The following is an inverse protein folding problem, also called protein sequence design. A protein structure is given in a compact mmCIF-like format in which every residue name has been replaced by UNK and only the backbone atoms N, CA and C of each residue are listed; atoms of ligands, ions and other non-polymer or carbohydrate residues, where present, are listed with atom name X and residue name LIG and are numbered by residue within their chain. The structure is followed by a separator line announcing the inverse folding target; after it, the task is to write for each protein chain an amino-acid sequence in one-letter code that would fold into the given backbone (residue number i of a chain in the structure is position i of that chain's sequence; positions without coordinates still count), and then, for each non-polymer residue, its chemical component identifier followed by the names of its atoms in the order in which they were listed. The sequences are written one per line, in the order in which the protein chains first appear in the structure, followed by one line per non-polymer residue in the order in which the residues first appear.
data_IF_966388937602
#
_entry.id   IF_966388937602
#
_cell.length_a   1.000
_cell.length_b   1.000
_cell.length_c   1.000
_cell.angle_alpha   90.00
_cell.angle_beta   90.00
_cell.angle_gamma   90.00
#
_symmetry.space_group_name_H-M   'P 1'
#
loop_
_entity.id
_entity.type
_entity.pdbx_description
1 polymer ?
#
# COMPACT_ATOMS: atom_id res chain seq x y z
N UNK A 1 0.73 -14.20 16.08
CA UNK A 1 -0.59 -14.73 15.03
C UNK A 1 -0.52 -16.36 14.49
N UNK A 2 0.36 -16.59 13.40
CA UNK A 2 0.47 -17.57 12.65
C UNK A 2 0.24 -19.16 13.41
N UNK A 3 0.99 -18.84 14.73
CA UNK A 3 1.03 -19.69 15.54
C UNK A 3 -0.53 -19.97 16.31
N UNK A 4 -1.67 -19.01 16.49
CA UNK A 4 -3.08 -19.02 16.59
C UNK A 4 -3.40 -19.51 15.70
N UNK A 5 -3.30 -19.39 14.37
CA UNK A 5 -3.90 -20.51 12.80
C UNK A 5 -3.55 -21.44 12.98
N UNK A 6 -2.48 -22.00 13.06
CA UNK A 6 -2.00 -23.64 13.59
C UNK A 6 -2.82 -23.98 14.50
N UNK A 7 -2.80 -23.37 15.77
CA UNK A 7 -3.15 -24.13 16.76
C UNK A 7 -4.94 -24.06 16.63
N UNK A 8 -5.39 -23.85 15.71
CA UNK A 8 -6.91 -23.30 16.00
C UNK A 8 -7.71 -24.66 14.82
N UNK A 9 -6.21 -25.00 13.82
CA UNK A 9 -6.46 -26.14 12.53
C UNK A 9 -7.31 -25.34 11.57
N UNK A 10 -7.21 -24.52 11.57
CA UNK A 10 -7.81 -23.75 10.30
C UNK A 10 -6.23 -23.40 8.78
N UNK A 11 -7.61 -23.89 8.25
CA UNK A 11 -7.20 -24.30 6.50
C UNK A 11 -7.27 -22.94 5.71
N UNK A 12 -8.25 -22.01 6.39
CA UNK A 12 -8.01 -20.82 5.66
C UNK A 12 -6.76 -20.11 5.23
N UNK A 13 -6.34 -19.56 4.50
CA UNK A 13 -5.55 -19.04 3.10
C UNK A 13 -5.15 -17.53 3.93
N UNK A 14 -4.37 -17.20 4.40
CA UNK A 14 -3.96 -16.06 5.12
C UNK A 14 -2.93 -15.40 3.98
N UNK A 15 -3.19 -13.99 4.07
CA UNK A 15 -2.52 -12.72 3.46
C UNK A 15 -2.09 -11.58 4.60
N UNK A 16 -0.83 -11.70 4.60
CA UNK A 16 -0.07 -10.83 5.26
C UNK A 16 -0.05 -9.32 4.62
N UNK A 17 -0.78 -8.66 5.26
CA UNK A 17 -0.62 -7.20 4.65
C UNK A 17 0.33 -5.97 5.55
N UNK A 18 1.04 -6.77 6.53
CA UNK A 18 1.84 -6.15 7.73
C UNK A 18 3.30 -6.25 7.39
N UNK A 19 4.14 -5.62 6.70
CA UNK A 19 5.15 -5.50 6.09
C UNK A 19 5.99 -6.97 5.90
N UNK A 20 5.19 -7.59 5.13
CA UNK A 20 5.34 -9.17 4.35
C UNK A 20 6.79 -9.28 3.60
N UNK A 21 7.09 -8.44 3.10
CA UNK A 21 8.90 -8.37 2.55
C UNK A 21 9.97 -8.97 3.54
N UNK A 22 9.33 -8.61 4.76
CA UNK A 22 10.37 -8.56 5.80
C UNK A 22 9.69 -9.76 7.04
N UNK A 23 8.59 -9.63 7.37
CA UNK A 23 7.81 -10.42 7.94
C UNK A 23 7.51 -11.74 7.96
N UNK A 24 7.13 -12.31 6.35
CA UNK A 24 7.03 -13.90 5.71
C UNK A 24 7.96 -14.47 5.80
N UNK A 25 9.45 -13.66 5.13
CA UNK A 25 10.83 -14.12 5.35
C UNK A 25 11.45 -14.82 6.44
N UNK A 26 10.83 -13.74 7.25
CA UNK A 26 11.46 -14.26 8.90
C UNK A 26 10.51 -15.32 9.89
N UNK A 27 9.30 -15.19 9.19
CA UNK A 27 8.06 -16.29 9.67
C UNK A 27 8.62 -17.86 9.30
N UNK A 28 9.36 -17.75 7.50
CA UNK A 28 9.67 -18.73 6.61
C UNK A 28 10.72 -19.93 7.82
N UNK A 29 11.15 -18.77 8.41
CA UNK A 29 12.41 -19.60 8.66
C UNK A 29 12.10 -20.33 10.12
N UNK A 30 10.83 -20.37 11.13
CA UNK A 30 10.34 -21.38 11.80
C UNK A 30 8.91 -22.01 11.30
N UNK A 31 8.98 -21.96 10.02
CA UNK A 31 7.56 -22.88 9.38
C UNK A 31 6.39 -22.08 9.41
N UNK A 32 6.13 -20.96 10.10
CA UNK A 32 5.29 -20.13 10.27
C UNK A 32 4.58 -19.29 9.16
N UNK A 33 5.07 -19.33 7.64
CA UNK A 33 5.21 -18.18 7.00
C UNK A 33 3.50 -18.29 6.69
N UNK A 34 2.66 -16.88 6.67
CA UNK A 34 1.48 -17.18 6.00
C UNK A 34 1.71 -17.50 4.29
N UNK A 35 0.49 -17.68 3.70
CA UNK A 35 0.40 -18.41 2.88
C UNK A 35 0.62 -16.88 1.51
N UNK A 36 0.64 -16.00 1.33
CA UNK A 36 0.97 -14.78 1.07
C UNK A 36 0.98 -13.47 1.26
N UNK A 37 1.84 -12.12 0.83
CA UNK A 37 2.34 -11.00 0.94
C UNK A 37 1.09 -10.31 0.41
N UNK A 38 0.75 -8.82 1.06
CA UNK A 38 -0.26 -8.52 0.04
C UNK A 38 0.53 -7.28 -0.75
N UNK A 39 1.53 -7.22 -0.22
CA UNK A 39 2.99 -6.66 -0.80
C UNK A 39 2.80 -4.86 0.24
N UNK A 40 3.83 -4.03 -0.08
CA UNK A 40 4.03 -2.86 -0.14
C UNK A 40 3.72 -1.60 -0.41
N UNK A 41 3.40 -2.10 -2.40
CA UNK A 41 3.08 -1.40 -3.06
C UNK A 41 2.29 -1.20 -3.84
N UNK A 42 1.20 -2.33 -3.97
CA UNK A 42 0.09 -2.69 -4.74
C UNK A 42 -0.94 -1.79 -3.81
N UNK A 43 -0.50 -1.22 -2.48
CA UNK A 43 -1.79 -0.56 -1.68
C UNK A 43 -1.24 0.87 -2.34
N UNK A 44 -0.58 1.16 -3.12
CA UNK A 44 -0.66 2.61 -3.26
C UNK A 44 -1.51 3.26 -4.94
N UNK A 45 -1.19 1.66 -5.61
CA UNK A 45 -2.19 1.84 -6.97
C UNK A 45 -3.61 1.94 -7.17
N UNK A 46 -4.83 1.68 -6.19
CA UNK A 46 -5.57 2.44 -6.70
C UNK A 46 -5.72 3.67 -6.47
N UNK A 47 -4.76 4.61 -5.63
CA UNK A 47 -5.04 5.72 -5.29
C UNK A 47 -4.63 6.32 -6.46
N UNK A 48 -3.26 5.90 -6.95
CA UNK A 48 -2.71 6.46 -8.44
C UNK A 48 -3.85 6.17 -9.63
N UNK A 49 -4.07 4.96 -9.85
CA UNK A 49 -5.37 4.83 -10.48
C UNK A 49 -6.02 5.71 -10.59
N UNK A 50 -6.96 6.06 -9.38
CA UNK A 50 -8.06 7.37 -9.11
C UNK A 50 -7.63 8.83 -9.81
N UNK A 51 -6.59 8.89 -8.69
CA UNK A 51 -5.59 10.17 -9.85
C UNK A 51 -5.18 10.33 -11.12
N UNK A 52 -5.24 9.29 -11.82
CA UNK A 52 -5.05 9.05 -12.81
C UNK A 52 -6.39 9.58 -13.74
N UNK A 53 -7.12 8.96 -13.50
CA UNK A 53 -8.21 9.03 -14.24
C UNK A 53 -9.10 10.18 -13.94
N UNK A 54 -8.92 10.68 -12.78
CA UNK A 54 -8.93 12.09 -12.47
C UNK A 54 -8.52 13.44 -13.38
N UNK A 55 -7.21 13.12 -13.22
CA UNK A 55 -6.52 13.76 -14.20
C UNK A 55 -7.04 13.69 -15.87
N UNK A 56 -7.34 12.25 -16.48
CA UNK A 56 -7.17 12.14 -17.60
C UNK A 56 -8.87 12.04 -18.38
N UNK A 57 -9.66 12.35 -17.61
CA UNK A 57 -11.31 12.74 -17.19
C UNK A 57 -11.97 11.61 -18.15
N UNK A 58 -11.53 10.21 -17.54
CA UNK A 58 -11.94 8.82 -18.09
C UNK A 58 -12.59 8.01 -16.66
N UNK A 59 -13.14 7.17 -16.70
CA UNK A 59 -13.16 6.16 -15.80
C UNK A 59 -12.03 5.17 -15.37
N UNK A 60 -12.14 4.81 -14.20
CA UNK A 60 -11.15 4.03 -14.02
C UNK A 60 -10.76 2.87 -14.40
N UNK A 61 -12.05 1.85 -14.89
CA UNK A 61 -12.25 0.88 -15.52
C UNK A 61 -11.14 0.57 -16.87
N UNK A 62 -11.33 1.92 -17.34
CA UNK A 62 -10.56 1.88 -18.75
C UNK A 62 -9.03 1.95 -18.60
N UNK A 63 -8.85 2.41 -17.32
CA UNK A 63 -7.43 2.49 -16.83
C UNK A 63 -6.87 1.06 -16.01
N UNK A 64 -5.51 1.25 -17.63
CA UNK A 64 -4.65 -0.15 -16.70
C UNK A 64 -3.30 0.28 -16.04
N UNK A 65 -2.94 0.35 -14.46
CA UNK A 65 -1.60 1.15 -13.87
C UNK A 65 -0.73 -0.52 -13.50
N UNK A 66 0.58 0.53 -14.56
CA UNK A 66 1.82 -0.45 -13.54
C UNK A 66 2.72 0.51 -13.29
N UNK A 67 2.72 -0.05 -11.85
CA UNK A 67 3.30 0.91 -10.95
C UNK A 67 5.24 -0.16 -10.47
N UNK A 68 6.17 0.04 -10.77
CA UNK A 68 6.91 -0.43 -9.83
C UNK A 68 8.15 0.21 -9.31
N UNK A 69 8.56 0.47 -8.11
CA UNK A 69 9.24 0.55 -7.26
C UNK A 69 9.88 0.56 -6.31
N UNK A 70 10.94 0.91 -5.36
CA UNK A 70 10.94 0.25 -4.14
C UNK A 70 10.34 0.61 -2.73
N UNK A 71 9.99 -0.27 -2.03
CA UNK A 71 8.66 0.19 -1.10
C UNK A 71 9.65 1.48 -0.08
N UNK A 72 10.87 2.47 -0.16
CA UNK A 72 11.00 3.18 0.34
C UNK A 72 10.22 4.22 -0.13
N UNK A 73 10.36 4.14 -1.64
CA UNK A 73 9.45 5.49 -2.71
C UNK A 73 7.99 5.31 -2.38
N UNK A 74 7.40 4.20 -2.18
CA UNK A 74 6.04 3.85 -1.79
C UNK A 74 5.49 4.72 -0.71
N UNK A 75 6.67 4.52 0.44
CA UNK A 75 6.23 5.40 1.91
C UNK A 75 6.41 6.80 1.65
N UNK A 76 7.65 7.20 1.36
CA UNK A 76 7.79 8.59 0.48
C UNK A 76 6.83 9.00 -0.06
N UNK A 77 6.39 9.06 -0.77
CA UNK A 77 5.08 9.26 -1.73
C UNK A 77 3.77 9.44 -0.69
N UNK A 78 3.92 7.88 -0.04
CA UNK A 78 2.50 8.20 0.84
C UNK A 78 2.57 9.12 2.18
N UNK A 79 3.82 9.24 2.20
CA UNK A 79 4.13 10.39 3.90
C UNK A 79 4.04 11.87 3.16
N UNK A 80 4.61 12.29 1.80
CA UNK A 80 5.49 13.33 1.98
C UNK A 80 4.46 13.95 0.09
N UNK A 81 3.61 12.85 -0.27
CA UNK A 81 3.53 13.33 -1.77
C UNK A 81 4.22 13.23 -2.86
N UNK A 82 5.79 12.86 -2.81
CA UNK A 82 6.94 12.44 -3.39
C UNK A 82 7.55 11.24 -3.57
N UNK A 83 8.10 10.94 -4.61
CA UNK A 83 8.85 9.53 -4.26
C UNK A 83 10.72 10.37 -3.70
N UNK A 84 10.85 11.48 -3.54
CA UNK A 84 12.39 12.13 -3.50
C UNK A 84 12.88 11.57 -4.85
N UNK A 85 14.08 10.88 -4.52
CA UNK A 85 15.41 10.78 -5.29
C UNK A 85 15.29 9.55 -5.78
N UNK A 86 14.18 8.43 -5.11
CA UNK A 86 14.03 7.05 -5.38
C UNK A 86 13.35 6.93 -6.44
N UNK A 87 13.98 5.73 -7.39
CA UNK A 87 13.66 5.59 -8.68
C UNK A 87 12.19 4.67 -8.35
N UNK A 88 11.35 5.03 -9.34
CA UNK A 88 10.83 4.71 -9.93
C UNK A 88 10.03 4.38 -11.22
N UNK A 89 8.92 3.28 -11.87
CA UNK A 89 8.39 3.11 -13.30
C UNK A 89 7.01 3.39 -13.17
N UNK A 90 6.71 3.95 -13.79
CA UNK A 90 4.85 4.76 -14.08
C UNK A 90 4.19 4.70 -15.20
N UNK A 91 3.66 3.35 -15.60
CA UNK A 91 2.97 3.36 -16.94
C UNK A 91 1.53 3.39 -16.73
N UNK A 92 0.55 4.14 -17.47
CA UNK A 92 -0.40 4.44 -17.84
C UNK A 92 -1.21 3.98 -19.20
N UNK A 93 -2.18 2.91 -19.00
CA UNK A 93 -2.18 2.40 -20.16
C UNK A 93 -4.60 2.89 -20.23
N UNK A 94 -4.44 3.79 -21.28
CA UNK A 94 -5.91 3.67 -21.49
C UNK A 94 -6.03 2.76 -23.24
N UNK A 95 -7.64 1.94 -22.41
CA UNK A 95 -7.82 1.03 -23.55
C UNK A 95 -5.99 -0.11 -23.83
N UNK A 96 -5.39 -0.10 -23.20
CA UNK A 96 -4.51 -0.82 -23.62
C UNK A 96 -3.46 -0.32 -24.50
N UNK A 97 -3.48 1.32 -24.48
CA UNK A 97 -2.51 1.96 -25.38
C UNK A 97 -1.97 3.10 -24.27
N UNK A 98 -0.70 3.25 -24.21
CA UNK A 98 0.01 3.73 -23.45
C UNK A 98 -0.62 5.88 -23.33
N UNK A 99 -0.59 6.28 -22.44
CA UNK A 99 -0.97 7.59 -21.81
C UNK A 99 0.07 8.52 -21.90
N UNK A 100 1.18 8.26 -22.20
CA UNK A 100 2.63 8.86 -21.86
C UNK A 100 2.89 10.32 -21.99
N UNK A 101 1.99 11.09 -22.42
CA UNK A 101 2.24 12.58 -22.55
C UNK A 101 0.95 12.96 -22.05
N UNK A 102 0.24 12.72 -21.27
CA UNK A 102 -0.67 13.88 -20.71
C UNK A 102 -0.79 13.81 -18.72
N UNK A 103 0.29 13.05 -18.08
CA UNK A 103 0.22 12.91 -17.37
C UNK A 103 1.17 12.99 -16.43
N UNK A 104 0.99 14.24 -15.30
CA UNK A 104 1.68 15.13 -14.18
C UNK A 104 1.89 14.03 -12.94
N UNK A 105 3.23 13.56 -13.06
CA UNK A 105 3.40 12.39 -11.66
C UNK A 105 3.56 13.18 -10.38
N UNK A 106 3.74 14.30 -10.46
CA UNK A 106 3.88 15.60 -9.29
C UNK A 106 2.42 16.02 -8.82
N UNK A 107 1.44 15.71 -9.60
CA UNK A 107 0.32 16.38 -9.00
C UNK A 107 -0.47 14.75 -8.85
N UNK A 108 -0.40 13.99 -9.44
CA UNK A 108 -0.30 12.59 -8.84
C UNK A 108 -0.10 12.07 -7.82
N UNK A 109 1.57 12.20 -7.41
CA UNK A 109 1.62 11.54 -6.20
C UNK A 109 1.69 12.79 -4.55
N UNK A 110 0.68 13.97 -5.15
CA UNK A 110 0.59 14.99 -4.08
C UNK A 110 -0.15 14.82 -3.58
N UNK A 111 -1.56 14.12 -4.78
CA UNK A 111 -3.08 14.00 -4.19
C UNK A 111 -2.86 12.84 -3.41
N UNK A 112 -1.79 12.01 -3.40
CA UNK A 112 -2.02 10.96 -1.98
C UNK A 112 -2.15 11.22 -0.76
N UNK A 113 -1.59 12.75 -0.59
CA UNK A 113 -1.74 12.84 0.70
C UNK A 113 -2.23 14.01 0.75
N UNK A 114 -2.91 14.55 0.01
CA UNK A 114 -4.36 15.85 -0.30
C UNK A 114 -5.35 15.25 -0.67
N UNK A 115 -6.16 15.27 -1.59
CA UNK A 115 -6.86 15.11 -2.16
C UNK A 115 -7.25 13.44 -1.52
N UNK A 116 -6.47 12.25 -1.80
CA UNK A 116 -6.91 10.69 -1.44
C UNK A 116 -6.37 11.03 -0.23
N UNK A 117 -6.03 11.23 0.43
CA UNK A 117 -5.52 11.17 2.13
C UNK A 117 -6.20 10.23 2.52
N UNK A 118 -5.26 9.37 2.95
CA UNK A 118 -6.16 8.30 3.96
C UNK A 118 -6.06 8.52 5.42
N UNK A 119 -7.72 8.49 6.03
CA UNK A 119 -7.58 8.81 7.09
C UNK A 119 -7.04 7.85 8.33
N UNK A 120 -5.81 8.86 8.74
CA UNK A 120 -5.18 7.71 9.49
C UNK A 120 -5.87 7.53 11.07
N UNK A 121 -6.00 6.11 11.63
CA UNK A 121 -6.23 5.89 12.67
C UNK A 121 -5.95 7.06 13.58
N UNK A 122 -6.93 7.90 14.69
CA UNK A 122 -7.29 8.82 15.58
C UNK A 122 -5.86 8.26 16.19
N UNK A 123 -5.38 8.89 17.05
CA UNK A 123 -4.53 8.85 17.87
C UNK A 123 -4.97 7.77 19.24
N UNK A 124 -4.15 7.07 19.52
CA UNK A 124 -4.54 5.96 20.26
C UNK A 124 -5.01 6.81 21.87
N UNK A 125 -6.27 6.78 22.33
CA UNK A 125 -6.67 7.65 23.31
C UNK A 125 -5.81 6.47 24.45
N UNK A 126 -5.08 7.54 25.19
CA UNK A 126 -4.12 6.93 26.40
C UNK A 126 -5.30 6.01 26.99
N UNK A 127 -5.44 4.64 27.53
CA UNK A 127 -6.08 4.12 28.51
C UNK A 127 -5.08 4.38 29.53
N UNK A 128 -6.08 4.77 30.45
CA UNK A 128 -5.50 5.18 31.77
C UNK A 128 -4.91 3.62 32.81
N UNK A 129 -3.89 4.14 32.91
CA UNK A 129 -2.55 3.18 33.84
C UNK A 129 -3.67 2.54 35.09
N UNK A 130 -4.07 0.92 34.86
CA UNK A 130 -4.29 0.87 36.27
C UNK A 130 -3.87 1.25 37.31
N UNK A 131 -4.39 1.70 38.21
CA UNK A 131 -4.01 2.13 39.52
C UNK A 131 -3.93 0.76 40.59
N UNK A 132 -2.61 0.40 40.98
CA UNK A 132 -2.78 -0.79 41.87
C UNK A 132 -3.25 -0.39 43.14
N UNK A 133 -4.01 -1.21 43.49
CA UNK A 133 -4.63 -1.29 44.77
C UNK A 133 -3.66 -1.27 45.84
N UNK A 134 -3.99 -0.75 47.13
CA UNK A 134 -2.93 -0.68 48.00
C UNK A 134 -3.48 -1.82 49.01
#
# INVERSE_FOLDING_TARGET
MMRAVRSAGSTALVVNAAFPDAVNSALATVGLAPDVGGGNIANIVPTLTRAAARQLGVERAELTVHFVAHHVACNAISSYGTPGEAPYRLSILLDGAEAADTLDHTALFSSVIGEFRRVRGSPARSLPRPVSPR
#
